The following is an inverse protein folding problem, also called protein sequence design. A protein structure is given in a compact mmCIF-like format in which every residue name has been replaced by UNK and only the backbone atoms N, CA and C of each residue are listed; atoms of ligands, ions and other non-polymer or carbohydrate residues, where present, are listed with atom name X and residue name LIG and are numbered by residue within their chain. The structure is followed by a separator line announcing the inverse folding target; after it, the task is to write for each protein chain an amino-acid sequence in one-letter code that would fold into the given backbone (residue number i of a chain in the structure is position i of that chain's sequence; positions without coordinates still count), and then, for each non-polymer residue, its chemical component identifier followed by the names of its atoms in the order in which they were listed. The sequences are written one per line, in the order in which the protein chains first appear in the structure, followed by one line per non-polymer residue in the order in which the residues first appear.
data_IF_373162530535
#
_entry.id   IF_373162530535
#
_cell.length_a   1.000
_cell.length_b   1.000
_cell.length_c   1.000
_cell.angle_alpha   90.00
_cell.angle_beta   90.00
_cell.angle_gamma   90.00
#
_symmetry.space_group_name_H-M   'P 1'
#
loop_
_entity.id
_entity.type
_entity.pdbx_description
1 polymer ?
#
# COMPACT_ATOMS: atom_id res chain seq x y z
N UNK A 1 6.32 -7.75 -13.49
CA UNK A 1 4.81 -6.48 -13.91
C UNK A 1 4.95 -5.52 -15.35
N UNK A 2 3.77 -5.54 -16.09
CA UNK A 2 4.14 -5.04 -17.34
C UNK A 2 3.22 -4.17 -18.12
N UNK A 3 2.84 -3.34 -18.83
CA UNK A 3 2.11 -2.87 -19.70
C UNK A 3 1.51 -3.90 -20.58
N UNK A 4 0.31 -3.61 -21.16
CA UNK A 4 -0.04 -4.61 -21.97
C UNK A 4 0.50 -4.52 -23.07
N UNK A 5 1.04 -3.90 -24.05
CA UNK A 5 1.50 -3.83 -25.25
C UNK A 5 2.91 -4.83 -24.61
N UNK A 6 3.36 -4.98 -23.97
CA UNK A 6 4.71 -5.34 -23.54
C UNK A 6 4.41 -7.17 -23.30
N UNK A 7 3.50 -7.32 -22.56
CA UNK A 7 2.89 -8.89 -22.36
C UNK A 7 2.39 -9.48 -23.59
N UNK A 8 1.78 -8.25 -24.82
CA UNK A 8 1.88 -9.11 -26.18
C UNK A 8 2.93 -9.44 -27.01
N UNK A 9 3.97 -8.25 -26.88
CA UNK A 9 5.13 -8.68 -27.10
C UNK A 9 5.79 -9.72 -26.53
N UNK A 10 5.82 -9.86 -26.01
CA UNK A 10 6.16 -11.75 -24.90
C UNK A 10 5.53 -12.64 -25.17
N UNK A 11 4.30 -12.39 -25.96
CA UNK A 11 3.87 -14.02 -26.36
C UNK A 11 2.59 -14.03 -25.39
N UNK A 12 2.38 -13.40 -24.45
CA UNK A 12 1.42 -13.10 -23.56
C UNK A 12 0.62 -12.18 -23.69
N UNK A 13 -1.12 -13.32 -23.26
CA UNK A 13 -2.23 -12.63 -23.51
C UNK A 13 -2.67 -11.92 -21.98
N UNK A 14 -3.50 -10.77 -21.50
CA UNK A 14 -4.41 -10.78 -20.26
C UNK A 14 -5.35 -11.10 -20.82
N UNK A 15 -5.80 -11.71 -19.44
CA UNK A 15 -7.13 -12.50 -19.19
C UNK A 15 -8.79 -11.28 -19.56
N UNK A 16 -9.41 -11.72 -20.27
CA UNK A 16 -10.54 -10.71 -20.13
C UNK A 16 -11.27 -10.95 -18.96
N UNK A 17 -11.48 -9.57 -18.74
CA UNK A 17 -12.21 -8.91 -17.12
C UNK A 17 -11.07 -8.53 -16.23
N UNK A 18 -9.75 -8.53 -16.24
CA UNK A 18 -8.57 -8.15 -15.42
C UNK A 18 -8.80 -7.32 -15.50
N UNK A 19 -8.12 -6.43 -14.07
CA UNK A 19 -8.25 -4.64 -14.11
C UNK A 19 -6.67 -4.71 -13.85
N UNK A 20 -6.12 -3.57 -14.28
CA UNK A 20 -4.61 -3.38 -14.20
C UNK A 20 -4.85 -2.11 -13.02
N UNK A 21 -3.21 -2.38 -12.67
CA UNK A 21 -2.34 -2.00 -11.31
C UNK A 21 -2.08 -0.57 -11.56
N UNK A 22 -2.74 0.77 -10.90
CA UNK A 22 -2.75 1.80 -10.68
C UNK A 22 -1.29 2.38 -9.63
N UNK A 23 -0.43 2.66 -10.92
CA UNK A 23 0.83 3.51 -10.26
C UNK A 23 0.74 4.57 -9.88
N UNK A 24 1.39 5.49 -8.72
CA UNK A 24 2.00 6.36 -9.19
C UNK A 24 3.60 6.57 -10.16
N UNK A 25 3.52 7.69 -10.98
CA UNK A 25 4.36 8.06 -11.82
C UNK A 25 4.82 9.48 -12.00
N UNK A 26 6.08 9.80 -11.56
CA UNK A 26 6.63 11.07 -12.16
C UNK A 26 6.73 11.52 -13.58
N UNK A 27 5.77 12.58 -13.75
CA UNK A 27 5.92 13.13 -15.23
C UNK A 27 6.97 14.29 -14.99
N UNK A 28 7.68 14.86 -16.34
CA UNK A 28 8.04 15.89 -16.04
C UNK A 28 7.37 16.64 -17.42
N UNK A 29 6.57 17.69 -16.89
CA UNK A 29 6.39 18.56 -18.23
C UNK A 29 6.66 19.92 -18.05
N UNK A 30 6.78 20.41 -19.23
CA UNK A 30 7.60 21.54 -20.35
C UNK A 30 5.98 22.62 -19.52
N UNK A 31 6.43 23.72 -19.21
CA UNK A 31 5.39 25.21 -19.03
C UNK A 31 5.98 26.20 -20.42
N UNK A 32 5.32 26.52 -20.63
CA UNK A 32 5.41 27.36 -21.60
C UNK A 32 5.14 28.88 -20.73
N UNK A 33 5.86 29.83 -20.44
CA UNK A 33 5.39 31.02 -19.57
C UNK A 33 4.74 32.10 -20.39
N UNK A 34 3.46 32.74 -19.89
CA UNK A 34 3.19 33.78 -20.74
C UNK A 34 4.01 34.99 -20.79
N UNK A 35 4.27 35.75 -22.17
CA UNK A 35 5.13 36.45 -22.98
C UNK A 35 5.59 37.73 -21.96
N UNK A 36 5.61 37.89 -20.81
CA UNK A 36 5.92 38.99 -20.46
C UNK A 36 7.43 38.85 -19.53
N UNK A 37 8.17 37.29 -19.39
CA UNK A 37 9.30 37.30 -18.83
C UNK A 37 10.36 36.24 -19.83
N UNK A 38 11.17 36.09 -20.64
CA UNK A 38 12.21 36.11 -20.80
C UNK A 38 12.50 34.99 -22.09
N UNK A 39 12.36 34.96 -23.59
CA UNK A 39 12.21 34.33 -24.60
C UNK A 39 13.24 32.78 -24.68
N UNK A 40 13.30 32.71 -23.44
CA UNK A 40 14.44 31.16 -23.65
C UNK A 40 14.60 30.19 -22.58
N UNK A 41 13.09 30.59 -21.39
CA UNK A 41 13.37 30.31 -20.26
C UNK A 41 12.17 29.03 -20.63
N UNK A 42 12.49 28.09 -20.94
CA UNK A 42 11.31 26.61 -20.52
C UNK A 42 11.92 25.90 -18.86
N UNK A 43 10.67 26.63 -18.28
CA UNK A 43 10.68 25.74 -16.74
C UNK A 43 9.82 24.53 -17.23
N UNK A 44 10.43 23.79 -16.57
CA UNK A 44 10.62 22.38 -16.29
C UNK A 44 10.18 21.81 -15.11
N UNK A 45 8.91 21.16 -14.66
CA UNK A 45 8.14 20.62 -13.59
C UNK A 45 8.12 19.07 -13.61
N UNK A 46 8.30 18.76 -12.37
CA UNK A 46 7.85 17.00 -12.27
C UNK A 46 6.16 17.41 -11.63
N UNK A 47 5.52 16.44 -12.40
CA UNK A 47 4.28 16.56 -11.53
C UNK A 47 4.05 14.78 -11.29
N UNK A 48 3.36 14.29 -10.12
CA UNK A 48 2.87 12.87 -9.91
C UNK A 48 1.42 12.65 -10.56
N UNK A 49 1.25 11.52 -11.14
CA UNK A 49 0.30 11.05 -11.87
C UNK A 49 0.15 9.55 -11.79
N UNK A 50 -1.27 9.33 -11.57
CA UNK A 50 -1.86 7.97 -11.48
C UNK A 50 -2.51 6.89 -12.56
N UNK A 51 -1.87 6.23 -13.08
CA UNK A 51 -2.04 5.02 -14.45
C UNK A 51 -2.10 4.33 -14.10
N UNK A 52 -3.74 3.28 -14.45
CA UNK A 52 -3.90 2.13 -14.40
C UNK A 52 -3.27 1.44 -15.86
N UNK A 53 -2.05 1.25 -16.00
CA UNK A 53 -1.35 0.60 -16.94
C UNK A 53 -0.88 -0.94 -16.76
N UNK A 54 -0.47 -0.94 -15.63
CA UNK A 54 0.31 -2.58 -15.33
C UNK A 54 -0.90 -3.93 -15.39
N UNK A 55 0.18 -4.63 -15.62
CA UNK A 55 -0.32 -6.05 -15.35
C UNK A 55 0.56 -7.24 -14.81
N UNK A 56 -0.12 -7.61 -14.01
CA UNK A 56 0.65 -8.78 -13.50
C UNK A 56 1.33 -10.80 -14.07
N UNK A 57 1.81 -10.84 -13.85
CA UNK A 57 2.28 -12.66 -14.30
C UNK A 57 0.49 -13.31 -14.78
N UNK A 58 0.29 -13.34 -13.32
CA UNK A 58 -0.82 -14.17 -12.81
C UNK A 58 -2.27 -13.76 -13.61
N UNK A 59 -2.23 -12.50 -14.23
CA UNK A 59 -3.32 -11.87 -15.03
C UNK A 59 -3.53 -12.35 -15.98
N UNK A 60 -2.17 -13.16 -16.82
CA UNK A 60 -1.77 -13.36 -18.07
C UNK A 60 -2.21 -14.63 -18.62
N UNK A 61 -2.02 -15.11 -19.28
CA UNK A 61 -2.18 -16.29 -20.18
C UNK A 61 -0.88 -16.74 -21.40
N UNK A 62 -0.46 -17.89 -21.48
CA UNK A 62 0.40 -18.05 -22.15
C UNK A 62 1.55 -18.67 -21.60
N UNK A 63 2.60 -19.17 -22.17
CA UNK A 63 3.50 -20.35 -21.66
C UNK A 63 3.92 -20.15 -20.29
N UNK A 64 4.05 -21.00 -19.73
CA UNK A 64 4.37 -20.98 -18.08
C UNK A 64 5.97 -20.25 -17.95
N UNK A 65 6.18 -19.36 -17.18
CA UNK A 65 7.46 -19.30 -16.67
C UNK A 65 8.25 -19.83 -16.42
N UNK A 66 9.37 -20.55 -16.12
CA UNK A 66 9.96 -21.32 -15.12
C UNK A 66 10.34 -21.10 -14.28
N UNK A 67 10.14 -21.65 -13.12
CA UNK A 67 9.80 -20.88 -11.12
C UNK A 67 11.86 -21.01 -11.27
N UNK A 68 12.21 -19.61 -10.75
CA UNK A 68 13.70 -19.65 -10.68
C UNK A 68 13.81 -20.36 -9.19
N UNK A 69 14.66 -21.35 -9.02
CA UNK A 69 15.11 -22.18 -7.98
C UNK A 69 15.18 -21.04 -6.92
N UNK A 70 14.89 -20.95 -5.77
CA UNK A 70 15.76 -20.21 -4.14
C UNK A 70 16.86 -20.61 -4.02
N UNK A 71 17.73 -20.05 -3.73
CA UNK A 71 19.00 -20.65 -2.96
C UNK A 71 18.96 -20.58 -1.74
N UNK A 72 19.62 -21.91 -1.27
CA UNK A 72 19.60 -22.04 0.21
C UNK A 72 19.86 -20.87 1.18
N UNK A 73 19.50 -20.80 1.87
CA UNK A 73 19.80 -19.65 2.83
C UNK A 73 21.04 -20.00 3.61
N UNK A 74 22.29 -19.35 3.52
CA UNK A 74 23.50 -19.55 4.45
C UNK A 74 23.84 -18.12 5.02
N UNK A 75 23.87 -18.47 6.41
CA UNK A 75 23.60 -17.10 7.36
C UNK A 75 25.53 -16.92 7.63
N UNK A 76 26.42 -18.14 7.35
CA UNK A 76 27.67 -17.37 7.22
C UNK A 76 28.04 -16.61 5.93
N UNK A 77 27.76 -17.54 4.81
CA UNK A 77 28.06 -16.30 3.51
C UNK A 77 27.32 -15.31 3.55
N UNK A 78 26.15 -15.21 4.21
CA UNK A 78 25.37 -13.60 4.27
C UNK A 78 26.47 -12.76 5.10
N UNK A 79 26.86 -13.16 6.43
CA UNK A 79 27.29 -11.99 7.20
C UNK A 79 28.56 -11.70 6.70
N UNK A 80 29.65 -12.90 6.00
CA UNK A 80 30.74 -12.36 5.41
C UNK A 80 30.25 -11.42 4.01
N UNK A 81 29.71 -11.43 3.10
CA UNK A 81 28.90 -10.71 2.25
C UNK A 81 28.36 -9.37 2.46
N UNK A 82 27.93 -8.85 3.17
CA UNK A 82 27.74 -7.79 3.92
C UNK A 82 28.52 -7.24 5.19
N UNK A 83 29.80 -8.11 5.51
CA UNK A 83 30.51 -7.50 6.78
C UNK A 83 30.02 -7.14 7.71
N UNK A 84 28.73 -7.91 7.94
CA UNK A 84 28.69 -7.77 9.49
C UNK A 84 28.69 -8.87 10.67
N UNK A 85 28.80 -8.27 11.88
CA UNK A 85 29.27 -9.19 12.80
C UNK A 85 27.79 -9.95 13.44
N UNK A 86 27.96 -11.08 13.58
CA UNK A 86 26.70 -11.44 14.31
C UNK A 86 26.88 -11.34 16.16
N UNK A 87 26.10 -10.70 16.59
CA UNK A 87 26.33 -10.40 17.75
C UNK A 87 25.04 -11.53 18.16
N UNK A 88 25.55 -12.41 19.39
CA UNK A 88 24.30 -12.61 20.42
C UNK A 88 23.74 -12.18 21.02
N UNK A 89 21.88 -11.84 20.91
CA UNK A 89 21.18 -11.28 21.52
C UNK A 89 20.82 -11.59 23.16
N UNK A 90 21.57 -11.09 24.29
CA UNK A 90 21.40 -11.18 25.53
C UNK A 90 19.68 -10.24 25.83
N UNK A 91 19.06 -11.41 26.26
CA UNK A 91 17.92 -11.13 26.89
C UNK A 91 18.11 -9.87 28.14
N UNK A 92 17.69 -8.48 28.20
CA UNK A 92 17.52 -7.44 28.70
C UNK A 92 16.13 -8.21 29.59
N UNK A 93 16.90 -8.15 30.75
CA UNK A 93 15.39 -8.74 31.78
C UNK A 93 14.69 -7.28 32.07
N UNK A 94 13.31 -6.94 32.17
CA UNK A 94 12.72 -5.42 31.83
C UNK A 94 13.38 -4.68 32.79
N UNK A 95 14.35 -4.07 33.27
CA UNK A 95 14.05 -3.39 34.76
C UNK A 95 12.08 -2.58 34.70
N UNK A 96 12.80 -3.37 35.84
CA UNK A 96 11.28 -2.58 36.59
C UNK A 96 11.49 -1.29 36.74
N UNK A 97 10.34 -0.57 36.35
CA UNK A 97 10.39 1.22 36.66
C UNK A 97 10.31 1.15 38.06
N UNK A 98 11.41 1.58 38.79
CA UNK A 98 10.87 1.87 40.30
C UNK A 98 9.78 3.19 40.28
N UNK A 99 8.45 2.34 40.52
CA UNK A 99 7.54 3.28 40.95
C UNK A 99 8.02 4.15 42.01
N UNK A 100 8.88 4.33 42.97
CA UNK A 100 8.92 4.52 44.30
C UNK A 100 9.63 6.35 44.55
N UNK A 101 9.16 6.93 43.12
CA UNK A 101 9.14 8.40 43.08
C UNK A 101 7.70 8.88 42.74
N UNK A 102 6.52 8.31 43.27
CA UNK A 102 5.38 8.95 43.53
C UNK A 102 3.90 8.13 44.40
N UNK A 103 3.61 8.23 45.36
CA UNK A 103 3.02 7.16 46.40
C UNK A 103 1.73 7.01 45.67
N UNK A 104 1.34 6.51 44.70
CA UNK A 104 0.19 6.22 44.02
C UNK A 104 0.05 4.21 43.67
N UNK A 105 -0.79 3.51 43.91
CA UNK A 105 -0.65 2.33 43.87
C UNK A 105 -1.43 2.41 42.47
N UNK A 106 -0.70 1.95 41.22
CA UNK A 106 -1.67 1.12 40.17
C UNK A 106 -2.47 0.03 40.94
N UNK A 107 -3.61 0.80 41.12
CA UNK A 107 -4.71 -0.57 40.31
C UNK A 107 -4.77 -0.80 39.38
N UNK A 108 -4.59 -2.01 39.02
CA UNK A 108 -4.57 -2.48 38.26
C UNK A 108 -5.97 -3.47 37.88
N UNK A 109 -6.42 -3.10 37.46
CA UNK A 109 -8.26 -3.62 36.92
C UNK A 109 -7.81 -4.50 35.37
N UNK A 110 -7.21 -5.50 35.93
CA UNK A 110 -7.21 -6.65 34.37
C UNK A 110 -8.70 -6.39 33.64
N UNK A 111 -9.20 -5.65 32.99
CA UNK A 111 -10.33 -6.22 32.62
C UNK A 111 -9.95 -7.50 31.39
N UNK A 112 -10.41 -8.52 31.82
CA UNK A 112 -10.20 -9.70 30.62
C UNK A 112 -11.06 -9.01 29.27
N UNK A 113 -10.43 -9.29 28.58
CA UNK A 113 -11.01 -9.37 27.14
C UNK A 113 -12.35 -9.81 26.68
N UNK A 114 -13.12 -8.71 26.83
CA UNK A 114 -14.43 -9.65 26.62
C UNK A 114 -14.49 -10.31 24.97
N UNK A 115 -14.50 -11.43 25.29
CA UNK A 115 -14.89 -12.42 24.15
C UNK A 115 -15.93 -12.50 23.26
N UNK A 116 -15.98 -12.06 22.46
CA UNK A 116 -17.30 -11.59 21.48
C UNK A 116 -18.05 -13.04 21.40
N UNK A 117 -19.12 -12.98 22.10
CA UNK A 117 -19.78 -14.16 21.48
C UNK A 117 -20.40 -14.47 19.80
N UNK A 118 -20.19 -15.84 19.59
CA UNK A 118 -20.84 -15.67 18.08
C UNK A 118 -22.01 -15.66 17.23
N UNK A 119 -22.48 -14.56 18.35
CA UNK A 119 -24.16 -15.12 17.95
C UNK A 119 -24.06 -13.47 18.58
N UNK A 120 -23.71 -12.34 16.86
CA UNK A 120 -24.36 -11.42 17.06
C UNK A 120 -24.19 -10.77 15.44
N UNK A 121 -25.71 -11.00 15.18
CA UNK A 121 -26.08 -10.61 13.77
C UNK A 121 -26.30 -9.04 13.66
N UNK A 122 -25.29 -8.45 12.80
CA UNK A 122 -25.15 -7.12 12.49
C UNK A 122 -26.71 -6.74 11.92
N UNK A 123 -27.12 -5.64 12.51
CA UNK A 123 -28.49 -5.19 12.03
C UNK A 123 -27.71 -4.46 10.49
N UNK A 124 -28.20 -4.97 9.13
CA UNK A 124 -28.02 -4.41 8.34
C UNK A 124 -28.25 -2.73 8.54
N UNK A 125 -27.36 -1.96 7.94
CA UNK A 125 -27.80 -0.67 8.16
C UNK A 125 -28.37 -0.27 7.04
N UNK A 126 -29.62 0.21 7.50
CA UNK A 126 -31.01 0.33 6.31
C UNK A 126 -30.64 2.23 6.10
N UNK A 127 -30.17 1.98 4.93
CA UNK A 127 -30.18 3.67 4.47
C UNK A 127 -31.34 3.89 4.35
N UNK A 128 -32.20 4.90 5.13
CA UNK A 128 -32.91 5.25 5.01
C UNK A 128 -33.10 6.25 3.96
N UNK A 129 -33.72 6.51 2.78
CA UNK A 129 -33.62 7.56 1.65
C UNK A 129 -34.19 9.29 2.59
N UNK A 130 -33.79 10.52 2.34
CA UNK A 130 -34.46 11.61 2.94
C UNK A 130 -35.70 11.98 2.15
N UNK A 131 -36.77 11.93 2.63
CA UNK A 131 -37.88 12.33 2.04
C UNK A 131 -38.15 12.88 1.03
N UNK A 132 -39.00 13.05 0.76
CA UNK A 132 -39.69 14.55 -0.23
C UNK A 132 -40.69 15.06 0.45
N UNK A 133 -41.08 16.59 0.22
CA UNK A 133 -42.28 17.44 0.11
C UNK A 133 -41.78 18.36 0.11
N UNK A 134 -42.27 19.80 -0.17
CA UNK A 134 -43.48 20.37 -0.69
C UNK A 134 -42.99 21.51 -2.20
N UNK A 135 -43.65 21.46 -3.21
CA UNK A 135 -44.65 22.00 -3.74
C UNK A 135 -44.72 23.37 -3.49
N UNK A 136 -44.42 24.51 -4.65
CA UNK A 136 -45.59 25.60 -5.26
C UNK A 136 -45.17 25.86 -6.58
N UNK A 137 -45.52 25.41 -7.78
CA UNK A 137 -46.88 26.27 -7.95
C UNK A 137 -46.58 27.89 -8.47
N UNK A 138 -46.10 27.79 -10.03
CA UNK A 138 -47.04 29.00 -10.58
C UNK A 138 -46.12 30.20 -11.59
N UNK A 139 -45.97 30.26 -12.98
CA UNK A 139 -44.99 30.84 -14.14
C UNK A 139 -45.04 30.25 -15.24
#
# INVERSE_FOLDING_TARGET
MATYPRWRELGRQVRKGEKAITLCMPVTIKRTRDEAADPDGVDTFTRFVYKPNWFVLAQTDGEPVPEQPIPAWDADRALATLEVQGSRLTPQTATVWDSRASGRSPSTRSTPYRTRPASMNWPMCAATPPNAKRRAVNG
#
